data_IF_199720020781
#
_entry.id   IF_199720020781
#
_cell.length_a   1.000
_cell.length_b   1.000
_cell.length_c   1.000
_cell.angle_alpha   90.00
_cell.angle_beta   90.00
_cell.angle_gamma   90.00
#
_symmetry.space_group_name_H-M   'P 1'
#
loop_
_entity.id
_entity.type
_entity.pdbx_description
1 polymer ?
#
# COMPACT_ATOMS: atom_id res chain seq x y z
N UNK A 1 -9.91 5.05 10.90
CA UNK A 1 -10.50 6.57 9.90
C UNK A 1 -9.19 7.38 10.79
N UNK A 2 -8.45 7.63 9.72
CA UNK A 2 -7.68 9.27 10.06
C UNK A 2 -8.90 10.60 9.19
N UNK A 3 -10.19 10.22 9.95
CA UNK A 3 -10.84 11.29 10.07
C UNK A 3 -10.47 12.63 9.81
N UNK A 4 -9.51 13.13 9.04
CA UNK A 4 -8.73 14.62 9.41
C UNK A 4 -9.78 15.25 8.10
N UNK A 5 -10.86 16.36 8.62
CA UNK A 5 -11.82 16.80 7.86
C UNK A 5 -10.66 18.43 7.44
N UNK A 6 -9.59 18.39 6.86
CA UNK A 6 -8.95 18.98 7.04
C UNK A 6 -8.84 19.27 5.08
N UNK A 7 -9.43 20.74 5.21
CA UNK A 7 -9.67 21.57 3.92
C UNK A 7 -8.64 21.30 3.06
N UNK A 8 -7.64 21.10 3.19
CA UNK A 8 -6.08 20.49 2.15
C UNK A 8 -5.59 19.38 2.66
N UNK A 9 -5.82 18.18 2.64
CA UNK A 9 -5.20 16.63 2.58
C UNK A 9 -4.01 16.84 2.18
N UNK A 10 -2.14 16.72 2.60
CA UNK A 10 -1.20 16.49 1.89
C UNK A 10 -0.24 16.19 2.81
N UNK A 11 0.88 15.29 2.85
CA UNK A 11 1.96 15.19 3.34
C UNK A 11 1.65 14.24 4.14
N UNK A 12 0.95 12.64 3.43
CA UNK A 12 0.22 11.72 4.29
C UNK A 12 1.00 10.12 4.17
N UNK A 13 1.68 9.73 5.05
CA UNK A 13 1.95 8.35 5.24
C UNK A 13 1.53 7.55 5.68
N UNK A 14 1.09 6.31 5.03
CA UNK A 14 0.34 4.92 5.48
C UNK A 14 1.72 4.00 5.23
N UNK A 15 2.47 3.49 6.64
CA UNK A 15 3.72 2.73 6.19
C UNK A 15 3.27 1.27 7.51
N UNK A 16 3.79 0.39 6.81
CA UNK A 16 3.37 -0.63 7.63
C UNK A 16 1.89 -0.49 8.38
N UNK A 17 1.00 -0.81 7.58
CA UNK A 17 -0.26 -0.82 7.90
C UNK A 17 -0.64 -2.22 7.42
N UNK A 18 -1.95 -2.86 8.35
CA UNK A 18 -2.42 -3.89 7.84
C UNK A 18 -4.13 -3.35 7.36
N UNK A 19 -4.60 -3.44 6.31
CA UNK A 19 -5.74 -3.11 6.29
C UNK A 19 -6.76 -4.52 5.67
N UNK A 20 -7.76 -4.91 5.82
CA UNK A 20 -7.86 -6.58 5.79
C UNK A 20 -9.59 -6.50 6.62
N UNK A 21 -9.72 -7.34 5.53
CA UNK A 21 -11.07 -7.68 6.13
C UNK A 21 -12.57 -6.51 6.42
N UNK A 22 -12.37 -6.03 5.60
CA UNK A 22 -13.28 -4.59 4.55
C UNK A 22 -14.41 -5.50 3.65
N UNK A 23 -15.70 -4.63 4.36
CA UNK A 23 -17.11 -5.24 3.14
C UNK A 23 -16.80 -3.91 2.25
N UNK A 24 -16.15 -2.97 1.90
CA UNK A 24 -15.35 -2.16 0.65
C UNK A 24 -14.33 -1.90 0.69
N UNK A 25 -14.09 -0.78 0.03
CA UNK A 25 -12.33 -0.43 -0.27
C UNK A 25 -11.63 -0.51 1.41
N UNK A 26 -10.73 -1.51 1.67
CA UNK A 26 -9.88 -1.46 2.64
C UNK A 26 -9.10 -0.52 2.61
N UNK A 27 -8.63 0.45 1.62
CA UNK A 27 -8.04 2.10 2.15
C UNK A 27 -8.61 2.54 0.69
N UNK A 28 -8.94 4.04 1.49
CA UNK A 28 -9.74 4.74 0.66
C UNK A 28 -8.76 6.13 0.72
N UNK A 29 -8.80 6.99 -0.67
CA UNK A 29 -8.43 8.63 -0.43
C UNK A 29 -9.39 8.90 -1.81
N UNK A 30 -10.27 10.11 -0.90
CA UNK A 30 -11.16 10.44 -1.58
C UNK A 30 -11.27 11.61 -1.93
N UNK A 31 -11.11 12.37 -3.08
CA UNK A 31 -11.15 14.22 -3.16
C UNK A 31 -12.32 14.67 -3.30
N UNK A 32 -12.61 15.78 -2.53
CA UNK A 32 -13.51 16.33 -2.01
C UNK A 32 -14.42 17.19 -2.88
N UNK A 33 -15.59 17.35 -3.23
CA UNK A 33 -16.73 18.05 -4.27
C UNK A 33 -16.14 19.49 -3.82
N UNK A 34 -15.71 20.30 -4.91
CA UNK A 34 -15.87 21.82 -4.60
C UNK A 34 -14.43 22.01 -3.81
N UNK A 35 -14.05 21.14 -3.31
CA UNK A 35 -12.25 21.70 -2.36
C UNK A 35 -11.55 22.14 -3.33
N UNK A 36 -11.09 23.34 -2.68
CA UNK A 36 -9.50 24.34 -3.22
C UNK A 36 -8.34 23.72 -3.74
N UNK A 37 -8.49 22.45 -2.43
CA UNK A 37 -7.51 21.48 -2.26
C UNK A 37 -7.94 20.17 -2.76
N UNK A 38 -7.38 19.64 -2.80
CA UNK A 38 -7.29 18.04 -3.09
C UNK A 38 -6.30 17.02 -2.74
N UNK A 39 -6.48 15.54 -2.20
CA UNK A 39 -5.22 14.89 -1.31
C UNK A 39 -4.26 14.84 -2.50
N UNK A 40 -2.91 15.19 -1.98
CA UNK A 40 -1.54 14.99 -3.03
C UNK A 40 -0.97 14.83 -1.66
N UNK A 41 0.54 14.31 -2.35
CA UNK A 41 2.03 13.89 -1.25
C UNK A 41 1.31 12.80 -0.39
N UNK A 42 0.65 11.67 -1.24
CA UNK A 42 0.49 10.86 0.16
C UNK A 42 1.29 9.51 -0.19
N UNK A 43 2.05 8.78 0.90
CA UNK A 43 2.64 7.49 0.66
C UNK A 43 2.07 6.75 0.93
N UNK A 44 1.62 5.36 0.10
CA UNK A 44 1.40 3.88 0.85
C UNK A 44 2.73 3.56 0.88
N UNK A 45 3.25 3.10 2.13
CA UNK A 45 4.11 1.43 2.04
C UNK A 45 4.44 0.51 2.72
N UNK A 46 4.76 -0.57 2.48
CA UNK A 46 5.36 -1.60 3.09
C UNK A 46 4.18 -2.05 4.21
N UNK A 47 2.27 -1.85 3.25
CA UNK A 47 1.55 -2.26 4.07
C UNK A 47 0.93 -3.44 3.61
N UNK A 48 0.10 -3.90 4.32
CA UNK A 48 -1.17 -5.32 3.70
C UNK A 48 -2.25 -4.80 3.53
N UNK A 49 -2.91 -4.64 2.46
CA UNK A 49 -4.19 -4.51 2.32
C UNK A 49 -5.18 -5.74 1.06
N UNK A 50 -5.81 -6.11 1.63
CA UNK A 50 -6.70 -7.51 1.60
C UNK A 50 -7.57 -8.12 1.70
N UNK A 51 -7.50 -9.30 1.17
CA UNK A 51 -8.81 -10.06 1.66
C UNK A 51 -10.33 -9.86 2.47
N UNK A 52 -10.65 -8.68 1.60
CA UNK A 52 -12.29 -7.89 1.43
C UNK A 52 -13.18 -9.15 1.68
N UNK A 53 -14.01 -9.24 2.60
CA UNK A 53 -15.45 -10.03 3.05
C UNK A 53 -16.60 -9.38 1.63
N UNK A 54 -16.49 -10.60 1.14
CA UNK A 54 -17.85 -10.27 -0.24
C UNK A 54 -19.52 -10.34 0.71
N UNK A 55 -19.75 -10.18 1.68
CA UNK A 55 -21.15 -10.25 2.27
C UNK A 55 -21.40 -8.57 1.80
N UNK A 56 -20.91 -7.83 1.70
CA UNK A 56 -21.36 -6.17 0.89
C UNK A 56 -21.50 -6.26 -0.51
N UNK A 57 -21.14 -7.52 -0.87
CA UNK A 57 -21.64 -7.24 -2.68
C UNK A 57 -20.40 -7.10 -3.14
N UNK A 58 -19.31 -7.18 -3.34
CA UNK A 58 -18.11 -6.97 -3.81
C UNK A 58 -16.80 -7.33 -2.77
N UNK A 59 -15.63 -7.29 -3.20
CA UNK A 59 -14.58 -7.52 -2.78
C UNK A 59 -13.54 -6.64 -3.26
N UNK A 60 -12.98 -5.72 -2.82
CA UNK A 60 -11.98 -4.42 -3.15
C UNK A 60 -11.01 -4.15 -2.34
N UNK A 61 -9.89 -3.86 -3.04
CA UNK A 61 -8.36 -3.69 -2.11
C UNK A 61 -8.65 -2.11 -1.76
N UNK A 62 -7.83 -1.13 -2.73
CA UNK A 62 -7.62 0.24 -2.65
C UNK A 62 -8.08 1.18 -3.63
N UNK A 63 -8.98 2.25 -2.92
CA UNK A 63 -9.60 3.28 -4.42
C UNK A 63 -8.90 4.83 -3.69
N UNK A 64 -8.22 4.98 -4.95
CA UNK A 64 -8.12 6.62 -5.03
C UNK A 64 -9.11 7.52 -5.73
N UNK A 65 -9.80 7.78 -5.70
CA UNK A 65 -10.77 8.84 -6.57
C UNK A 65 -11.27 9.85 -6.36
N UNK A 66 -11.43 10.46 -7.27
CA UNK A 66 -12.64 11.83 -6.38
C UNK A 66 -14.10 11.63 -6.54
N UNK A 67 -15.02 12.60 -5.70
CA UNK A 67 -16.19 11.79 -5.98
C UNK A 67 -16.67 11.88 -7.04
N UNK A 68 -18.11 11.15 -7.30
CA UNK A 68 -18.87 10.84 -8.31
C UNK A 68 -19.69 11.59 -8.49
N UNK A 69 -19.78 11.70 -9.95
CA UNK A 69 -21.20 12.57 -10.41
C UNK A 69 -20.99 14.88 -10.72
N UNK A 70 -19.66 15.05 -10.90
CA UNK A 70 -19.65 16.08 -11.07
C UNK A 70 -18.45 16.95 -12.43
N UNK A 71 -17.68 15.73 -12.93
CA UNK A 71 -17.08 15.87 -13.80
C UNK A 71 -15.66 16.07 -13.52
N UNK A 72 -14.64 15.80 -14.94
CA UNK A 72 -13.73 15.50 -15.13
C UNK A 72 -12.52 15.79 -14.37
N UNK A 73 -12.67 16.98 -13.41
CA UNK A 73 -11.20 17.85 -13.24
C UNK A 73 -11.24 18.17 -12.08
N UNK A 74 -11.98 17.28 -10.37
CA UNK A 74 -11.77 16.94 -9.64
C UNK A 74 -10.40 16.08 -9.20
N UNK A 75 -10.55 14.96 -9.79
CA UNK A 75 -9.40 14.21 -9.49
C UNK A 75 -8.26 14.29 -10.38
N UNK A 76 -8.41 15.64 -11.38
CA UNK A 76 -7.03 15.92 -11.35
C UNK A 76 -5.82 16.87 -10.90
N UNK A 77 -6.57 17.37 -9.25
CA UNK A 77 -5.79 18.11 -8.34
C UNK A 77 -4.95 17.14 -7.69
N UNK A 78 -5.55 15.69 -7.52
CA UNK A 78 -4.62 14.59 -7.00
C UNK A 78 -3.95 14.16 -7.91
N UNK A 79 -2.84 14.55 -7.09
CA UNK A 79 -1.59 14.21 -7.59
C UNK A 79 -0.25 13.77 -6.71
N UNK A 80 0.70 13.04 -7.08
CA UNK A 80 2.13 12.79 -6.02
C UNK A 80 1.44 12.10 -4.81
N UNK A 81 1.46 10.77 -5.97
CA UNK A 81 0.58 9.83 -4.97
C UNK A 81 1.51 8.72 -5.00
N UNK A 82 2.65 7.59 -3.90
CA UNK A 82 3.30 6.64 -4.02
C UNK A 82 2.43 5.14 -3.15
N UNK A 83 2.31 4.29 -4.32
CA UNK A 83 2.27 3.13 -3.43
C UNK A 83 3.67 2.35 -3.98
N UNK A 84 4.50 1.69 -2.86
CA UNK A 84 5.59 1.18 -2.94
C UNK A 84 5.58 0.14 -2.03
N UNK A 85 6.37 -0.82 -2.41
CA UNK A 85 6.14 -2.39 -1.55
C UNK A 85 5.24 -2.93 -0.29
N UNK A 86 3.93 -2.67 -0.87
CA UNK A 86 2.71 -2.77 -0.40
C UNK A 86 2.32 -4.18 -0.60
N UNK A 87 1.94 -5.33 -0.39
CA UNK A 87 1.11 -6.72 -0.67
C UNK A 87 -0.23 -6.74 -0.51
N UNK A 88 -0.94 -6.43 -1.45
CA UNK A 88 -2.22 -6.30 -1.89
C UNK A 88 -2.39 -8.06 -2.46
N UNK A 89 -3.78 -8.93 -1.48
CA UNK A 89 -3.85 -9.97 -1.40
C UNK A 89 -5.04 -10.03 -1.12
N UNK A 90 -5.92 -11.48 -2.09
CA UNK A 90 -7.26 -11.80 -1.94
C UNK A 90 -8.36 -10.72 -2.14
N UNK A 91 -8.09 -10.03 -2.89
CA UNK A 91 -9.35 -9.37 -3.61
C UNK A 91 -10.14 -9.68 -4.89
N UNK A 92 -10.78 -9.01 -5.30
CA UNK A 92 -11.30 -9.38 -6.62
C UNK A 92 -10.60 -8.21 -7.38
N UNK A 93 -10.66 -7.27 -7.10
CA UNK A 93 -10.12 -5.99 -8.01
C UNK A 93 -10.02 -4.87 -7.17
N UNK A 94 -9.60 -3.88 -7.53
CA UNK A 94 -8.83 -2.04 -7.43
C UNK A 94 -7.70 -2.87 -5.92
N UNK A 95 -6.67 -3.04 -6.81
CA UNK A 95 -5.35 -3.37 -5.95
C UNK A 95 -4.02 -2.06 -7.16
N UNK A 96 -4.20 -0.68 -6.86
CA UNK A 96 -5.10 -0.05 -6.85
C UNK A 96 -6.01 -0.13 -7.84
N UNK A 97 -7.72 0.29 -7.56
CA UNK A 97 -8.11 1.56 -8.67
C UNK A 97 -7.76 2.69 -8.39
N UNK A 98 -6.72 3.33 -9.43
CA UNK A 98 -7.07 5.00 -9.67
C UNK A 98 -7.44 5.60 -10.43
N UNK A 99 -8.31 6.70 -10.17
CA UNK A 99 -8.68 7.68 -11.10
C UNK A 99 -8.18 8.76 -11.07
N UNK A 100 -7.09 9.28 -10.33
CA UNK A 100 -6.37 10.29 -10.14
C UNK A 100 -5.65 10.99 -11.26
N UNK A 101 -5.00 12.03 -11.02
CA UNK A 101 -4.23 12.52 -12.46
C UNK A 101 -3.02 11.99 -12.20
N UNK A 102 -2.25 11.75 -11.33
CA UNK A 102 -0.50 10.85 -11.10
C UNK A 102 -0.57 10.16 -9.69
N UNK A 103 0.37 8.89 -10.07
CA UNK A 103 0.53 7.74 -9.21
C UNK A 103 1.69 7.09 -10.01
N UNK A 104 2.27 6.79 -8.59
CA UNK A 104 3.41 5.93 -8.55
C UNK A 104 3.45 4.80 -8.43
N UNK A 105 3.68 3.11 -8.66
CA UNK A 105 3.47 2.14 -8.28
C UNK A 105 4.27 0.99 -8.41
N UNK A 106 5.74 1.15 -7.23
CA UNK A 106 6.67 0.66 -7.23
C UNK A 106 6.91 -0.41 -6.42
N UNK A 107 7.38 -1.57 -6.86
CA UNK A 107 7.93 -2.37 -6.07
C UNK A 107 6.39 -3.37 -5.21
N UNK A 108 5.47 -2.97 -5.97
CA UNK A 108 3.97 -3.94 -5.01
C UNK A 108 4.23 -5.34 -5.16
N UNK A 109 3.49 -5.97 -4.52
CA UNK A 109 3.19 -7.36 -4.65
C UNK A 109 1.46 -7.38 -4.92
N UNK A 110 1.43 -8.06 -5.64
CA UNK A 110 0.02 -8.54 -6.09
C UNK A 110 -0.67 -9.64 -6.65
N UNK A 111 -0.99 -10.30 -5.41
CA UNK A 111 -1.25 -11.62 -4.96
C UNK A 111 -3.07 -11.94 -4.80
N UNK A 112 -3.20 -13.01 -6.10
CA UNK A 112 -5.10 -13.55 -6.08
C UNK A 112 -5.96 -12.85 -6.26
N UNK A 113 -6.03 -12.42 -7.51
CA UNK A 113 -7.64 -11.51 -7.90
C UNK A 113 -7.98 -12.48 -8.55
N UNK A 114 -9.73 -11.67 -8.98
CA UNK A 114 -10.63 -12.27 -9.96
C UNK A 114 -11.29 -11.84 -10.70
N UNK A 115 -10.90 -10.48 -10.66
CA UNK A 115 -11.78 -9.40 -11.56
C UNK A 115 -10.37 -9.16 -12.31
N UNK A 116 -10.18 -7.69 -11.62
CA UNK A 116 -8.78 -7.31 -12.24
C UNK A 116 -7.90 -6.88 -11.41
N UNK A 117 -6.23 -6.83 -11.26
CA UNK A 117 -5.89 -6.22 -10.36
C UNK A 117 -5.27 -4.51 -10.05
N UNK A 118 -4.65 -4.29 -10.77
CA UNK A 118 -4.57 -2.73 -11.18
C UNK A 118 -5.61 -2.25 -12.75
N UNK A 119 -5.66 -1.40 -12.12
CA UNK A 119 -6.56 -0.18 -12.75
C UNK A 119 -6.66 1.07 -12.76
N UNK A 120 -5.98 1.92 -13.64
CA UNK A 120 -5.83 2.78 -13.36
C UNK A 120 -6.40 3.95 -14.78
N UNK A 121 -6.29 5.38 -15.11
CA UNK A 121 -6.29 6.04 -15.77
C UNK A 121 -5.26 7.58 -15.39
N UNK A 122 -5.06 8.10 -16.24
CA UNK A 122 -3.80 9.51 -16.39
C UNK A 122 -2.50 8.97 -16.26
N UNK A 123 -2.02 9.82 -15.33
CA UNK A 123 -0.08 9.45 -15.88
C UNK A 123 0.14 8.62 -14.91
N UNK A 124 0.90 7.45 -14.94
CA UNK A 124 1.19 6.16 -14.21
C UNK A 124 2.49 5.79 -14.31
N UNK A 125 3.55 5.36 -13.03
CA UNK A 125 4.82 4.79 -13.21
C UNK A 125 4.48 3.23 -12.74
N UNK A 126 4.18 2.53 -13.30
CA UNK A 126 4.38 1.16 -13.01
C UNK A 126 5.81 0.15 -13.17
N UNK A 127 6.94 0.55 -11.63
CA UNK A 127 8.13 -0.11 -12.20
C UNK A 127 8.29 -1.47 -10.87
N UNK A 128 8.89 -2.37 -11.63
CA UNK A 128 8.83 -3.41 -10.47
C UNK A 128 8.27 -4.23 -9.55
N UNK A 129 6.92 -3.99 -10.03
CA UNK A 129 5.37 -4.81 -8.89
C UNK A 129 5.70 -6.56 -9.70
N UNK A 130 5.31 -7.36 -8.92
CA UNK A 130 5.12 -8.56 -8.90
C UNK A 130 3.70 -8.98 -8.80
N UNK A 131 3.78 -9.95 -10.18
CA UNK A 131 2.13 -9.69 -9.71
C UNK A 131 1.73 -11.44 -10.08
N UNK A 132 1.05 -12.22 -8.98
CA UNK A 132 1.34 -13.59 -8.92
C UNK A 132 -0.31 -14.51 -8.52
N UNK A 133 -0.18 -15.32 -9.37
CA UNK A 133 -1.95 -15.71 -9.36
C UNK A 133 -1.47 -17.11 -7.98
N UNK A 134 -2.77 -17.85 -7.54
CA UNK A 134 -2.44 -19.01 -6.63
C UNK A 134 -1.75 -20.27 -7.53
N UNK A 135 -1.16 -21.19 -7.55
CA UNK A 135 -0.45 -22.20 -8.08
C UNK A 135 -1.25 -22.76 -8.57
N UNK A 136 -1.73 -23.07 -10.15
CA UNK A 136 -2.40 -23.49 -10.75
C UNK A 136 -3.38 -22.92 -11.60
N UNK A 137 -3.37 -21.71 -10.96
CA UNK A 137 -4.68 -21.23 -11.27
C UNK A 137 -4.30 -19.78 -12.06
N UNK A 138 -5.07 -19.77 -13.39
CA UNK A 138 -4.53 -18.59 -14.59
C UNK A 138 -5.37 -17.44 -14.17
N UNK A 139 -4.25 -16.14 -14.93
CA UNK A 139 -4.83 -15.19 -14.29
C UNK A 139 -6.09 -15.02 -15.16
N UNK A 140 -7.26 -14.01 -14.00
CA UNK A 140 -8.04 -13.91 -15.30
C UNK A 140 -8.37 -12.93 -16.70
N UNK A 141 -7.32 -11.83 -15.91
CA UNK A 141 -7.04 -10.58 -16.75
C UNK A 141 -5.47 -10.52 -16.76
N UNK A 142 -5.53 -8.93 -17.72
CA UNK A 142 -4.07 -8.79 -17.62
C UNK A 142 -4.00 -7.66 -16.54
N UNK A 143 -2.41 -7.71 -16.13
CA UNK A 143 -1.81 -6.63 -14.58
C UNK A 143 -2.56 -5.43 -14.51
N UNK A 144 -2.71 -4.71 -16.03
CA UNK A 144 -2.31 -3.21 -15.67
C UNK A 144 -3.30 -2.65 -16.75
N UNK A 145 -4.73 -2.68 -16.16
CA UNK A 145 -5.65 -1.75 -16.87
C UNK A 145 -5.59 -0.50 -17.19
N UNK A 146 -6.38 0.02 -18.61
CA UNK A 146 -6.48 1.52 -18.08
C UNK A 146 -8.33 1.14 -19.06
N UNK A 147 -8.93 2.32 -18.80
CA UNK A 147 -10.09 3.27 -19.69
C UNK A 147 -9.98 4.10 -20.14
N UNK A 148 -10.55 4.39 -20.76
CA UNK A 148 -10.52 6.22 -21.66
C UNK A 148 -11.90 6.89 -21.96
N UNK A 149 -12.56 6.05 -21.76
CA UNK A 149 -14.06 7.46 -21.03
C UNK A 149 -13.76 7.72 -19.59
N UNK A 150 -14.69 8.92 -19.61
CA UNK A 150 -14.80 9.73 -18.23
C UNK A 150 -15.65 10.04 -17.98
N UNK A 151 -15.85 9.34 -16.96
CA UNK A 151 -17.07 8.99 -15.95
C UNK A 151 -17.64 10.14 -14.88
N UNK A 152 -16.52 11.40 -15.22
CA UNK A 152 -17.05 12.44 -13.88
C UNK A 152 -16.76 11.96 -12.27
N UNK A 153 -15.87 11.31 -12.47
CA UNK A 153 -15.20 10.86 -10.84
C UNK A 153 -13.92 10.60 -11.64
N UNK A 154 -13.52 10.90 -12.75
CA UNK A 154 -12.15 10.47 -13.32
C UNK A 154 -11.45 11.42 -13.73
N UNK A 155 -10.21 11.46 -13.77
CA UNK A 155 -8.87 12.63 -14.29
C UNK A 155 -9.65 12.84 -15.64
N UNK A 156 -9.19 13.84 -16.14
CA UNK A 156 -9.52 14.67 -17.67
C UNK A 156 -8.01 14.17 -18.26
N UNK A 157 -7.14 13.59 -17.81
CA UNK A 157 -5.81 12.97 -18.46
C UNK A 157 -5.93 11.60 -18.75
N UNK A 158 -5.80 10.70 -20.22
CA UNK A 158 -5.94 9.97 -21.00
C UNK A 158 -4.76 9.39 -19.87
N UNK A 159 -4.92 7.83 -20.36
CA UNK A 159 -4.45 6.78 -19.94
C UNK A 159 -2.41 7.11 -20.57
N UNK A 160 -1.58 7.78 -19.42
CA UNK A 160 -0.17 7.74 -20.05
C UNK A 160 0.61 7.03 -18.99
N UNK A 161 1.25 5.52 -19.40
CA UNK A 161 1.67 5.02 -18.49
C UNK A 161 3.43 4.63 -18.86
N UNK A 162 4.29 4.76 -17.89
CA UNK A 162 5.40 4.09 -18.32
C UNK A 162 5.88 3.06 -17.58
N UNK A 163 6.19 1.38 -17.77
CA UNK A 163 6.37 0.18 -17.35
C UNK A 163 7.41 0.18 -17.47
N UNK A 164 8.37 -0.53 -16.27
CA UNK A 164 10.04 -1.00 -16.32
C UNK A 164 9.40 -2.22 -15.16
N UNK A 165 10.28 -3.66 -15.78
CA UNK A 165 10.36 -4.29 -14.90
C UNK A 165 9.64 -5.22 -13.87
N UNK A 166 8.35 -4.95 -14.00
CA UNK A 166 7.24 -5.33 -13.68
C UNK A 166 7.47 -7.14 -13.87
N UNK A 167 6.92 -8.13 -13.25
CA UNK A 167 6.81 -9.59 -13.28
C UNK A 167 5.39 -9.99 -13.29
N UNK A 168 4.99 -10.65 -14.20
CA UNK A 168 3.17 -11.29 -13.98
C UNK A 168 3.50 -12.20 -14.74
N UNK A 169 2.07 -13.23 -14.93
CA UNK A 169 2.12 -14.00 -15.47
C UNK A 169 1.84 -13.43 -16.73
N UNK A 170 1.43 -12.38 -17.68
CA UNK A 170 1.56 -12.17 -18.98
C UNK A 170 2.91 -11.20 -19.29
N UNK A 171 4.13 -11.64 -18.43
CA UNK A 171 5.11 -11.27 -18.83
C UNK A 171 6.23 -11.75 -17.78
N UNK A 172 6.24 -13.13 -17.29
CA UNK A 172 7.31 -13.98 -16.52
C UNK A 172 8.17 -13.69 -16.53
N UNK A 173 9.06 -12.92 -17.50
CA UNK A 173 10.37 -12.16 -17.78
C UNK A 173 10.79 -11.08 -17.33
N UNK A 174 9.70 -10.57 -17.27
CA UNK A 174 9.91 -8.86 -17.14
C UNK A 174 10.52 -8.07 -18.24
N UNK A 175 10.15 -8.45 -19.45
CA UNK A 175 11.26 -7.72 -20.34
C UNK A 175 10.13 -7.37 -21.65
N UNK A 176 9.03 -7.50 -21.36
CA UNK A 176 8.14 -7.72 -22.09
C UNK A 176 6.96 -6.72 -21.86
N UNK A 177 7.17 -5.83 -20.57
CA UNK A 177 6.02 -5.33 -19.65
C UNK A 177 4.91 -4.77 -20.57
N UNK A 178 5.26 -4.01 -21.78
CA UNK A 178 3.68 -3.56 -22.27
C UNK A 178 2.68 -4.63 -22.85
N UNK A 179 3.05 -5.95 -22.81
CA UNK A 179 2.24 -7.13 -23.09
C UNK A 179 1.24 -7.34 -21.78
N UNK A 180 1.35 -6.85 -20.72
CA UNK A 180 0.36 -6.90 -19.08
C UNK A 180 -0.32 -5.85 -19.05
N UNK A 181 -0.26 -5.19 -20.22
CA UNK A 181 -1.72 -3.80 -20.63
C UNK A 181 -2.70 -4.32 -21.01
N UNK A 182 -3.91 -3.78 -20.83
CA UNK A 182 -5.37 -3.99 -21.01
C UNK A 182 -6.01 -2.63 -21.57
N UNK A 183 -6.68 -2.39 -22.17
CA UNK A 183 -7.78 -1.56 -22.16
C UNK A 183 -8.86 -2.09 -21.73
N UNK A 184 -9.43 -1.86 -20.87
CA UNK A 184 -11.02 -1.88 -20.53
C UNK A 184 -12.08 -1.34 -21.14
N UNK A 185 -13.52 -1.80 -21.14
CA UNK A 185 -14.50 -0.56 -21.94
C UNK A 185 -15.12 0.23 -20.75
N UNK A 186 -15.07 0.44 -19.73
CA UNK A 186 -14.77 1.60 -18.51
C UNK A 186 -14.29 0.59 -17.42
N UNK A 187 -14.44 2.23 -16.65
CA UNK A 187 -13.66 1.45 -14.77
C UNK A 187 -14.78 0.15 -14.31
N UNK A 188 -16.12 0.23 -14.59
CA UNK A 188 -16.23 -1.31 -14.25
C UNK A 188 -16.46 -2.56 -14.83
N UNK A 189 -15.95 -2.53 -16.05
CA UNK A 189 -16.34 -3.29 -17.61
C UNK A 189 -15.21 -4.21 -17.82
N UNK A 190 -15.63 -5.09 -18.34
CA UNK A 190 -14.54 -6.05 -18.78
C UNK A 190 -13.01 -5.83 -19.89
N UNK A 191 -12.49 -6.14 -20.27
CA UNK A 191 -11.35 -5.94 -21.04
C UNK A 191 -11.47 -5.55 -22.39
N UNK A 192 -11.33 -5.05 -23.24
CA UNK A 192 -11.70 -5.05 -24.68
C UNK A 192 -10.77 -4.98 -25.58
N UNK A 193 -9.54 -5.06 -25.14
CA UNK A 193 -8.12 -5.02 -25.75
C UNK A 193 -7.25 -5.40 -25.15
N UNK A 194 -6.33 -6.02 -25.57
CA UNK A 194 -4.77 -5.69 -25.82
C UNK A 194 -3.68 -6.27 -26.15
N UNK A 195 -2.51 -5.69 -25.95
CA UNK A 195 -1.72 -4.91 -24.98
C UNK A 195 -2.69 -3.08 -25.74
N UNK A 196 -2.11 -2.68 -24.60
CA UNK A 196 -2.83 -1.30 -24.86
C UNK A 196 -2.03 -0.49 -25.80
N UNK A 197 -2.82 0.07 -26.75
CA UNK A 197 -2.36 1.14 -27.52
C UNK A 197 -0.88 1.86 -26.96
N UNK A 198 -0.25 1.52 -27.68
CA UNK A 198 1.75 2.40 -27.67
C UNK A 198 1.42 3.87 -27.47
N UNK A 199 0.38 4.60 -28.05
CA UNK A 199 -0.09 5.87 -27.93
C UNK A 199 0.02 6.39 -26.32
N UNK A 200 -0.50 5.49 -25.63
CA UNK A 200 -0.51 5.82 -24.59
C UNK A 200 1.13 5.28 -23.40
N UNK A 201 1.86 5.21 -24.23
CA UNK A 201 3.03 4.24 -23.44
C UNK A 201 4.10 5.80 -23.05
N UNK A 202 4.68 6.30 -22.39
CA UNK A 202 6.00 7.47 -21.93
C UNK A 202 6.98 6.55 -21.93
N UNK A 203 7.90 7.24 -22.38
CA UNK A 203 9.74 6.69 -22.60
C UNK A 203 10.16 7.54 -21.14
N UNK A 204 9.56 7.75 -20.38
CA UNK A 204 10.58 8.02 -19.09
C UNK A 204 9.36 8.41 -17.93
N UNK A 205 9.90 7.84 -16.77
CA UNK A 205 9.19 7.94 -15.51
C UNK A 205 8.62 9.00 -15.13
N UNK A 206 8.00 9.10 -13.98
CA UNK A 206 7.40 10.65 -13.42
C UNK A 206 8.35 11.09 -12.46
N UNK A 207 9.03 12.13 -12.90
CA UNK A 207 10.36 12.69 -12.27
C UNK A 207 9.96 12.94 -10.81
N UNK A 208 10.44 12.61 -9.76
CA UNK A 208 10.34 12.76 -7.70
C UNK A 208 10.65 14.18 -8.01
N UNK A 209 9.10 15.09 -7.34
CA UNK A 209 9.05 16.23 -6.61
C UNK A 209 10.45 17.02 -6.62
N UNK A 210 10.92 18.00 -6.76
CA UNK A 210 11.98 18.67 -5.55
C UNK A 210 12.00 18.42 -4.10
N UNK A 211 13.08 18.49 -3.33
CA UNK A 211 12.40 18.14 -1.92
C UNK A 211 12.15 16.75 -1.58
N UNK A 212 11.34 15.86 -2.33
CA UNK A 212 11.07 14.21 -2.26
C UNK A 212 11.70 13.87 -1.87
N UNK A 213 11.98 12.72 -1.07
CA UNK A 213 12.44 11.16 -0.95
C UNK A 213 12.42 10.51 -2.30
N UNK A 214 13.49 10.14 -2.86
CA UNK A 214 12.60 9.36 -3.91
C UNK A 214 12.62 7.47 -3.53
N UNK A 215 11.76 6.69 -4.28
CA UNK A 215 11.72 5.24 -4.00
C UNK A 215 13.43 4.74 -4.92
N UNK A 216 13.31 4.27 -4.20
CA UNK A 216 14.65 3.15 -4.64
C UNK A 216 14.06 1.71 -4.83
N UNK A 217 13.91 1.75 -5.94
CA UNK A 217 13.40 0.36 -6.50
C UNK A 217 14.01 -1.10 -6.52
N UNK A 218 13.39 -2.07 -6.00
CA UNK A 218 14.25 -3.12 -5.76
C UNK A 218 13.88 -4.16 -7.02
N UNK A 219 14.33 -5.30 -7.54
CA UNK A 219 13.88 -5.54 -8.27
C UNK A 219 12.82 -6.72 -8.23
N UNK A 220 11.92 -6.81 -9.10
CA UNK A 220 10.41 -7.35 -8.30
C UNK A 220 10.93 -8.77 -8.24
N UNK A 221 11.74 -9.69 -8.65
CA UNK A 221 11.97 -11.24 -8.45
C UNK A 221 12.53 -11.32 -7.02
N UNK A 222 12.86 -10.23 -6.12
CA UNK A 222 13.48 -10.34 -4.18
C UNK A 222 12.54 -10.15 -3.64
N UNK A 223 10.83 -9.36 -4.19
CA UNK A 223 10.43 -8.95 -2.99
C UNK A 223 8.69 -10.18 -2.61
N UNK A 224 9.26 -11.34 -2.98
CA UNK A 224 8.93 -12.33 -2.11
C UNK A 224 9.89 -13.15 -0.83
N UNK A 225 11.48 -12.57 -1.19
CA UNK A 225 12.10 -12.73 -0.13
C UNK A 225 12.43 -11.22 1.22
N UNK A 226 12.03 -10.01 0.33
CA UNK A 226 12.31 -8.98 0.94
C UNK A 226 10.62 -8.12 1.76
N UNK A 227 9.79 -7.99 0.97
CA UNK A 227 8.47 -7.99 1.33
C UNK A 227 7.93 -8.80 1.86
N UNK A 228 8.02 -10.07 1.68
CA UNK A 228 7.54 -11.09 2.61
C UNK A 228 8.16 -11.28 3.82
N UNK A 229 9.15 -11.64 3.70
CA UNK A 229 9.80 -11.70 5.01
C UNK A 229 9.39 -12.55 5.52
N UNK A 230 9.05 -14.10 4.93
CA UNK A 230 8.79 -15.15 5.98
C UNK A 230 9.04 -16.02 7.09
N UNK A 231 10.76 -15.67 6.91
CA UNK A 231 11.95 -15.93 8.33
C UNK A 231 12.19 -14.57 9.06
N UNK A 232 11.26 -13.67 9.01
CA UNK A 232 12.28 -12.64 10.02
C UNK A 232 12.82 -12.23 9.95
N UNK A 233 13.98 -12.10 8.72
CA UNK A 233 15.36 -11.90 9.05
C UNK A 233 16.14 -10.42 8.40
N UNK A 234 16.59 -9.85 9.54
CA UNK A 234 17.17 -8.75 8.86
C UNK A 234 17.99 -8.52 7.82
N UNK A 235 17.52 -7.11 7.22
CA UNK A 235 17.28 -5.95 7.55
C UNK A 235 16.11 -5.82 7.49
N UNK A 236 15.27 -6.71 6.88
CA UNK A 236 13.67 -6.58 6.62
C UNK A 236 12.66 -6.32 7.54
N UNK A 237 11.70 -5.73 7.73
CA UNK A 237 10.52 -5.90 8.91
C UNK A 237 9.23 -5.92 8.10
N UNK A 238 9.68 -6.65 6.73
CA UNK A 238 7.76 -7.08 6.38
C UNK A 238 6.87 -6.05 5.99
N UNK A 239 6.04 -6.59 5.51
CA UNK A 239 4.62 -6.11 5.05
C UNK A 239 3.35 -5.97 6.32
N UNK A 240 2.74 -5.02 6.10
CA UNK A 240 2.18 -5.06 7.47
C UNK A 240 2.26 -4.51 9.42
N UNK A 241 1.12 -4.82 9.90
CA UNK A 241 1.91 -4.08 11.06
C UNK A 241 2.48 -4.99 11.58
N UNK A 242 3.85 -4.95 10.78
CA UNK A 242 4.43 -6.42 11.41
C UNK A 242 5.76 -6.25 12.74
N UNK A 243 5.68 -5.24 12.89
CA UNK A 243 6.74 -4.62 14.23
C UNK A 243 6.16 -3.65 15.32
N UNK A 244 6.54 -3.26 16.49
CA UNK A 244 6.48 -2.86 17.60
C UNK A 244 7.98 -1.95 18.37
N UNK A 245 7.38 -1.40 18.99
CA UNK A 245 8.53 -0.87 19.87
C UNK A 245 8.38 -1.25 21.22
N UNK A 246 9.64 -1.67 21.46
CA UNK A 246 9.44 -2.01 23.09
C UNK A 246 9.75 -0.62 24.09
N UNK A 247 9.71 -0.86 25.38
CA UNK A 247 10.25 0.62 25.88
C UNK A 247 11.71 1.14 26.27
N UNK A 248 12.21 0.49 25.40
CA UNK A 248 13.81 0.56 25.62
C UNK A 248 14.38 1.42 23.84
N UNK A 249 13.01 1.25 22.89
CA UNK A 249 13.15 1.82 21.77
C UNK A 249 13.64 0.69 20.69
N UNK A 250 13.48 -0.02 20.85
CA UNK A 250 14.31 -1.34 19.85
C UNK A 250 12.62 -2.15 19.26
N UNK A 251 13.07 -2.12 18.05
CA UNK A 251 11.84 -2.80 17.22
C UNK A 251 11.91 -4.26 17.91
N UNK A 252 10.77 -4.88 18.11
CA UNK A 252 10.58 -6.03 18.31
C UNK A 252 9.40 -6.65 17.30
N UNK A 253 8.94 -7.79 16.84
CA UNK A 253 8.43 -8.63 16.38
C UNK A 253 6.58 -8.62 16.72
N UNK A 254 5.78 -8.28 16.06
CA UNK A 254 4.22 -7.70 15.97
C UNK A 254 3.77 -8.54 15.41
N UNK A 255 4.07 -9.00 14.31
CA UNK A 255 3.00 -9.60 13.02
C UNK A 255 1.64 -10.28 13.89
N UNK A 256 0.46 -10.53 13.85
CA UNK A 256 -0.57 -10.86 14.04
C UNK A 256 -0.91 -12.21 13.30
N UNK A 257 -2.07 -13.11 13.23
CA UNK A 257 -1.83 -13.95 12.60
C UNK A 257 -2.39 -13.69 11.42
N UNK A 258 -3.30 -13.03 11.22
CA UNK A 258 -4.16 -12.44 10.15
C UNK A 258 -3.13 -12.24 8.92
N UNK A 259 -2.03 -11.54 9.48
CA UNK A 259 -1.34 -11.27 8.05
C UNK A 259 0.04 -12.30 8.41
N UNK A 260 0.52 -12.98 9.49
CA UNK A 260 1.29 -14.08 8.92
C UNK A 260 0.77 -15.23 8.18
N UNK A 261 -0.48 -15.68 8.38
CA UNK A 261 -1.06 -16.13 7.64
C UNK A 261 -1.72 -15.99 5.97
N UNK A 262 -1.26 -14.51 5.87
CA UNK A 262 -1.52 -13.61 4.25
C UNK A 262 -0.21 -14.04 3.77
N UNK A 263 0.66 -13.64 4.57
CA UNK A 263 1.99 -13.45 3.52
C UNK A 263 2.89 -15.23 3.56
N UNK A 264 2.37 -15.81 4.42
CA UNK A 264 2.42 -17.35 4.17
C UNK A 264 1.96 -18.04 2.91
N UNK A 265 0.89 -17.69 2.87
CA UNK A 265 0.03 -18.15 1.98
C UNK A 265 0.48 -17.53 0.37
N UNK A 266 0.93 -16.04 0.06
CA UNK A 266 1.14 -15.75 -0.67
C UNK A 266 2.63 -16.23 -1.08
N UNK A 267 3.91 -16.25 -0.24
CA UNK A 267 5.33 -16.95 -0.61
C UNK A 267 4.72 -18.58 -0.86
N UNK A 268 3.86 -19.01 -0.41
CA UNK A 268 3.67 -20.64 -1.24
C UNK A 268 3.02 -20.81 -2.02
N UNK A 269 2.14 -19.56 -2.57
CA UNK A 269 1.59 -19.60 -3.67
C UNK A 269 -0.18 -20.61 -3.20
N UNK A 270 -0.40 -20.26 -2.62
CA UNK A 270 -1.51 -20.97 -1.80
C UNK A 270 -2.90 -20.59 -1.81
N UNK A 271 -4.06 -20.64 -1.58
CA UNK A 271 -5.46 -20.05 -0.97
C UNK A 271 -4.75 -18.94 0.09
N UNK A 272 -5.31 -17.88 0.37
CA UNK A 272 -5.19 -17.35 1.83
C UNK A 272 -5.87 -17.92 3.28
N UNK A 273 -6.93 -18.07 2.84
CA UNK A 273 -7.57 -19.09 3.96
C UNK A 273 -8.57 -20.54 3.23
N UNK A 274 -8.31 -21.64 4.36
CA UNK A 274 -8.76 -22.88 3.87
C UNK A 274 -9.13 -23.36 2.44
N UNK A 275 -10.09 -23.20 2.43
CA UNK A 275 -10.90 -24.13 0.88
C UNK A 275 -11.34 -22.77 0.04
N UNK A 276 -11.34 -21.60 0.68
CA UNK A 276 -11.91 -20.47 -0.19
C UNK A 276 -10.67 -19.95 -1.39
N UNK A 277 -11.37 -20.12 -2.47
CA UNK A 277 -11.00 -20.52 -3.50
C UNK A 277 -10.86 -18.48 -4.24
N UNK A 278 -11.95 -18.14 -3.64
CA UNK A 278 -11.65 -16.57 -4.31
C UNK A 278 -11.80 -16.37 -5.85
N UNK A 279 -12.33 -16.98 -6.47
CA UNK A 279 -13.05 -17.11 -8.19
C UNK A 279 -13.73 -17.17 -8.29
N UNK A 280 -15.11 -16.58 -6.98
CA UNK A 280 -16.22 -15.36 -7.36
C UNK A 280 -16.60 -14.76 -6.12
N UNK A 281 -17.62 -13.89 -5.91
CA UNK A 281 -18.10 -13.18 -4.40
C UNK A 281 -18.35 -14.76 -3.72
N UNK A 282 -19.08 -15.58 -4.26
CA UNK A 282 -19.46 -16.52 -3.83
C UNK A 282 -18.51 -17.83 -3.06
N UNK A 283 -17.55 -17.82 -3.59
CA UNK A 283 -16.61 -18.33 -3.13
C UNK A 283 -15.11 -17.95 -2.46
N UNK A 284 -15.68 -16.67 -2.28
CA UNK A 284 -14.98 -15.72 -1.16
C UNK A 284 -15.57 -15.54 0.27
N UNK A 285 -14.86 -15.58 1.26
CA UNK A 285 -15.08 -15.09 2.54
C UNK A 285 -16.26 -14.33 2.91
N UNK A 286 -17.45 -14.52 3.32
CA UNK A 286 -18.77 -14.05 3.34
C UNK A 286 -18.35 -12.80 4.70
N UNK A 287 -17.90 -13.18 5.53
CA UNK A 287 -17.68 -12.43 7.29
C UNK A 287 -16.49 -12.73 7.78
N UNK A 288 -16.14 -12.04 8.76
CA UNK A 288 -15.11 -12.66 9.63
C UNK A 288 -14.98 -14.05 10.37
N UNK A 289 -16.34 -14.52 10.21
CA UNK A 289 -16.84 -15.72 11.05
C UNK A 289 -16.01 -16.62 9.98
N UNK A 290 -16.14 -16.20 8.37
CA UNK A 290 -15.30 -17.60 7.74
C UNK A 290 -13.89 -17.81 7.73
N UNK A 291 -13.04 -16.67 8.70
CA UNK A 291 -11.84 -16.92 8.50
C UNK A 291 -11.25 -17.03 9.89
N UNK A 292 -12.42 -17.73 10.70
CA UNK A 292 -12.20 -17.90 12.00
C UNK A 292 -12.16 -17.25 13.31
N UNK A 293 -12.96 -15.75 12.52
CA UNK A 293 -13.35 -15.32 13.14
C UNK A 293 -12.08 -13.48 13.81
N UNK A 294 -12.21 -12.43 14.51
CA UNK A 294 -11.38 -11.56 15.17
C UNK A 294 -9.95 -12.12 15.50
N UNK A 295 -8.76 -11.53 15.38
CA UNK A 295 -7.44 -12.45 16.23
C UNK A 295 -7.87 -11.79 17.44
N UNK A 296 -7.86 -12.42 18.33
CA UNK A 296 -7.37 -12.08 19.80
C UNK A 296 -5.95 -11.49 19.79
N UNK A 297 -6.15 -10.39 20.17
CA UNK A 297 -5.17 -9.41 20.22
C UNK A 297 -4.26 -9.08 22.20
N UNK A 298 -3.31 -9.41 22.16
CA UNK A 298 -2.52 -8.78 23.15
C UNK A 298 -2.58 -7.46 23.43
N UNK A 299 -3.21 -6.83 24.88
CA UNK A 299 -3.20 -5.05 24.64
C UNK A 299 -2.29 -4.65 25.16
N UNK A 300 -0.86 -5.39 25.45
CA UNK A 300 0.42 -4.89 25.39
C UNK A 300 0.19 -4.12 26.93
N UNK A 301 1.21 -3.43 27.21
CA UNK A 301 1.77 -3.27 28.67
C UNK A 301 2.31 -1.81 28.30
N UNK A 302 1.43 -0.64 28.57
CA UNK A 302 1.81 0.38 27.99
C UNK A 302 3.23 0.65 28.52
N UNK A 303 4.31 1.37 28.11
CA UNK A 303 5.19 1.82 28.96
C UNK A 303 4.99 2.89 29.82
N UNK A 304 5.87 3.24 30.91
CA UNK A 304 5.62 3.97 31.61
C UNK A 304 6.77 5.27 31.36
N UNK A 305 5.56 6.31 31.40
CA UNK A 305 5.48 7.50 30.64
C UNK A 305 5.43 8.43 31.69
N UNK A 306 5.99 9.19 32.64
CA UNK A 306 5.87 9.82 34.29
C UNK A 306 5.43 11.22 34.19
N UNK A 307 6.47 11.73 32.73
CA UNK A 307 5.64 13.16 32.46
C UNK A 307 4.78 13.19 31.53
N UNK A 308 4.06 12.14 30.68
CA UNK A 308 3.17 12.27 29.72
C UNK A 308 3.63 13.26 28.76
N UNK A 309 4.61 12.88 27.95
CA UNK A 309 5.44 13.71 27.35
C UNK A 309 5.61 12.52 25.27
N UNK A 310 5.02 11.48 25.90
CA UNK A 310 5.18 10.29 24.46
C UNK A 310 6.41 9.81 24.46
N UNK A 311 7.52 9.67 25.35
CA UNK A 311 8.39 8.88 25.57
C UNK A 311 8.52 8.33 26.68
N UNK A 312 8.79 6.87 26.50
CA UNK A 312 9.33 6.02 27.58
C UNK A 312 10.53 6.50 28.42
N UNK A 313 9.90 6.43 30.18
CA UNK A 313 10.67 6.91 31.29
C UNK A 313 12.46 6.18 30.96
N UNK A 314 12.21 4.40 30.27
CA UNK A 314 13.41 4.05 30.41
C UNK A 314 14.18 4.73 29.32
N UNK A 315 13.70 5.01 28.07
CA UNK A 315 14.36 5.07 27.11
C UNK A 315 14.99 6.56 27.15
N UNK A 316 13.97 7.65 27.77
CA UNK A 316 14.79 9.22 28.16
C UNK A 316 15.88 8.98 29.21
N UNK A 317 15.56 8.41 30.28
CA UNK A 317 16.70 7.86 31.11
C UNK A 317 18.03 7.57 30.87
N UNK A 318 17.78 6.51 29.80
CA UNK A 318 19.26 6.21 29.25
C UNK A 318 19.87 6.69 28.12
N UNK A 319 19.15 7.85 27.46
CA UNK A 319 19.80 8.34 26.30
C UNK A 319 19.93 9.61 26.87
N UNK A 320 19.22 10.61 27.72
CA UNK A 320 19.42 11.79 28.61
C UNK A 320 21.36 11.18 29.37
N UNK A 321 21.46 9.93 30.21
CA UNK A 321 22.37 9.67 30.49
C UNK A 321 23.65 9.32 29.31
N UNK A 322 23.50 9.27 28.40
CA UNK A 322 24.69 9.14 27.43
C UNK A 322 24.90 10.44 26.50
N UNK A 323 24.01 11.50 26.70
CA UNK A 323 24.21 13.10 26.15
C UNK A 323 24.55 14.05 27.37
N UNK A 324 24.92 13.15 28.48
CA UNK A 324 25.03 14.36 29.66
C UNK A 324 24.10 14.96 29.98
N UNK A 325 22.44 15.10 29.48
CA UNK A 325 21.42 15.63 29.73
C UNK A 325 20.57 15.03 31.31
N UNK A 326 20.07 15.97 31.38
CA UNK A 326 18.87 15.62 32.94
C UNK A 326 17.93 14.60 32.81
N UNK A 327 17.34 13.53 33.79
CA UNK A 327 17.00 12.62 33.13
C UNK A 327 15.51 12.54 32.02
N UNK A 328 15.47 13.46 31.82
CA UNK A 328 13.89 14.04 30.90
C UNK A 328 14.64 14.66 29.51
N UNK A 329 14.01 14.66 28.54
CA UNK A 329 14.22 14.49 27.25
C UNK A 329 13.22 15.28 26.31
N UNK A 330 13.12 16.03 26.18
CA UNK A 330 11.99 17.04 25.15
C UNK A 330 11.73 16.13 23.65
N UNK A 331 10.75 15.49 23.58
CA UNK A 331 10.19 14.99 22.27
C UNK A 331 10.25 15.89 21.06
N UNK A 332 10.27 17.05 21.02
CA UNK A 332 10.91 17.59 19.80
C UNK A 332 12.34 18.59 19.83
N UNK A 333 12.85 18.30 20.81
CA UNK A 333 14.45 18.41 20.38
C UNK A 333 15.19 17.47 20.02
N UNK A 334 16.71 18.46 19.06
CA UNK A 334 17.44 18.17 18.27
C UNK A 334 18.37 17.23 18.88
N UNK A 335 18.80 16.26 20.24
CA UNK A 335 19.50 16.19 21.18
C UNK A 335 20.72 15.51 20.34
N UNK A 336 20.64 14.50 19.08
CA UNK A 336 21.64 14.04 18.57
C UNK A 336 22.23 14.57 18.06
N UNK A 337 22.07 15.91 17.10
CA UNK A 337 22.20 16.87 16.09
C UNK A 337 22.66 16.61 14.28
N UNK A 338 20.87 16.03 14.31
CA UNK A 338 20.91 14.89 13.25
C UNK A 338 19.49 15.32 12.76
N UNK A 339 19.44 16.64 12.71
CA UNK A 339 18.01 17.06 12.66
C UNK A 339 16.98 16.16 12.71
N UNK A 340 16.82 14.90 13.49
CA UNK A 340 15.41 14.33 13.90
C UNK A 340 15.60 14.59 15.15
N UNK A 341 14.24 14.62 15.64
CA UNK A 341 13.91 14.75 17.13
C UNK A 341 13.75 13.71 18.03
N UNK A 342 13.90 13.65 19.25
CA UNK A 342 14.06 12.91 20.27
C UNK A 342 13.11 11.47 20.21
N UNK A 343 12.07 12.07 19.96
CA UNK A 343 10.90 11.35 19.19
C UNK A 343 11.40 10.48 17.55
N UNK A 344 11.53 10.81 16.79
CA UNK A 344 11.47 10.26 16.04
C UNK A 344 12.70 9.15 16.31
N UNK A 345 13.83 9.84 16.69
CA UNK A 345 15.14 8.72 17.14
C UNK A 345 14.07 7.27 17.79
N UNK A 346 13.57 7.94 18.55
CA UNK A 346 12.30 6.60 19.45
C UNK A 346 11.55 5.70 18.45
N UNK A 347 10.88 6.35 17.42
CA UNK A 347 9.78 5.69 16.60
C UNK A 347 11.17 5.32 15.38
N UNK A 348 12.01 5.40 14.92
CA UNK A 348 12.67 4.87 14.19
C UNK A 348 13.37 3.67 14.52
N UNK A 349 12.97 2.93 15.85
CA UNK A 349 13.58 2.20 16.68
C UNK A 349 15.05 1.40 16.31
N UNK A 350 16.39 2.61 15.71
CA UNK A 350 17.33 2.07 15.77
C UNK A 350 18.12 3.04 16.70
N UNK A 351 19.13 2.23 17.03
CA UNK A 351 19.60 3.04 18.21
C UNK A 351 20.39 4.21 17.63
N UNK A 352 19.80 5.28 17.91
CA UNK A 352 20.74 6.50 17.65
C UNK A 352 22.17 6.62 17.75
N UNK A 353 23.09 7.10 16.68
CA UNK A 353 24.70 7.40 17.02
C UNK A 353 24.61 8.46 16.99
N UNK A 354 25.72 8.80 18.28
CA UNK A 354 26.22 10.06 19.00
C UNK A 354 26.96 10.92 18.26
#
# INVERSE_FOLDING_TARGET
>A
MLANASADPHDIVFDHVSAEWSDYDAMIVLGANAATSQPRAITVSSSIVGEALAGAGQVVGANFSGYSGQGPTAPDGMIDLDLHHDLFAGTSHRMPLLTVKSARLVNDFVYAWTYYPMRSKGLRDFINNFFKTRSGVPAPTHEIQAWTENSGNDTSVAPSFYLSGNVGPSDPTGTSNWSMTALALNESADEASSPLATSYQRSSAIPTPAGYVPITPDPASTLGSTLLNTSRSAPYDGAGASRALDCSGKWIDARDPVDKRIVNAVANGTNLYGNYDYSSLANSPQSQADLGGWPALAAGTPCADTNNNGLPDVWESYWAGQLGLGTVLNPGAFSFGDNYTNLDHYLSGLSPGP
#
